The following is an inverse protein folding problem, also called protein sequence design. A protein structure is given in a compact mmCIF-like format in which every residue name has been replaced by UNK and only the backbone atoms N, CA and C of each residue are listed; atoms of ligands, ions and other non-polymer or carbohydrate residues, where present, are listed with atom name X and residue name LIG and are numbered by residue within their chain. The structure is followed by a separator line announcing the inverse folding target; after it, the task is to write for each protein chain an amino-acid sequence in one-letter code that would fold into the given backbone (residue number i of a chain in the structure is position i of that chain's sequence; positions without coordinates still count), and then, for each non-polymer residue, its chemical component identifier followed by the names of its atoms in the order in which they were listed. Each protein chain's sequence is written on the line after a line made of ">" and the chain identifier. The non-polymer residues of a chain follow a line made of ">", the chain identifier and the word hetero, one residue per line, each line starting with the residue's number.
data_IF_074695006001
#
_entry.id   IF_074695006001
#
_cell.length_a   1.000
_cell.length_b   1.000
_cell.length_c   1.000
_cell.angle_alpha   90.00
_cell.angle_beta   90.00
_cell.angle_gamma   90.00
#
_symmetry.space_group_name_H-M   'P 1'
#
loop_
_entity.id
_entity.type
_entity.pdbx_description
1 polymer ?
#
# COMPACT_ATOMS: atom_id res chain seq x y z
N UNK A 1 -9.67 -18.38 15.91
CA UNK A 1 -8.04 -18.35 15.00
C UNK A 1 -7.49 -17.75 15.59
N UNK A 2 -6.43 -18.33 15.34
CA UNK A 2 -5.08 -17.15 16.22
C UNK A 2 -4.98 -15.87 14.68
N UNK A 3 -4.78 -14.68 14.88
CA UNK A 3 -4.86 -13.69 13.97
C UNK A 3 -3.51 -13.56 12.86
N UNK A 4 -2.41 -14.60 13.67
CA UNK A 4 -1.22 -15.00 13.08
C UNK A 4 -1.38 -16.40 12.33
N UNK A 5 0.05 -15.80 11.65
CA UNK A 5 0.51 -17.22 11.07
C UNK A 5 1.64 -17.02 11.20
N UNK A 6 2.43 -18.75 10.77
CA UNK A 6 4.45 -18.36 10.27
C UNK A 6 4.73 -17.25 10.13
N UNK A 7 5.79 -16.76 9.96
CA UNK A 7 6.14 -15.83 8.92
C UNK A 7 7.33 -16.71 7.79
N UNK A 8 7.36 -15.99 6.75
CA UNK A 8 8.07 -16.56 5.48
C UNK A 8 9.59 -16.38 6.07
N UNK A 9 10.46 -17.35 5.10
CA UNK A 9 11.76 -17.22 4.94
C UNK A 9 12.30 -15.74 3.89
N UNK A 10 13.03 -15.68 4.11
CA UNK A 10 13.84 -14.57 3.70
C UNK A 10 13.84 -15.05 1.39
N UNK A 11 14.33 -15.83 1.66
CA UNK A 11 13.98 -16.41 0.30
C UNK A 11 12.75 -16.45 -0.35
N UNK A 12 11.47 -16.67 0.29
CA UNK A 12 10.14 -16.29 -0.52
C UNK A 12 9.97 -15.10 -0.53
N UNK A 13 10.10 -13.77 0.29
CA UNK A 13 10.34 -12.46 0.19
C UNK A 13 10.83 -11.92 -0.79
N UNK A 14 12.19 -12.52 -0.81
CA UNK A 14 13.09 -11.97 -2.08
C UNK A 14 12.60 -12.80 -3.32
N UNK A 15 11.95 -13.93 -4.03
CA UNK A 15 11.15 -14.33 -4.73
C UNK A 15 10.07 -13.42 -4.87
N UNK A 16 9.24 -12.64 -4.03
CA UNK A 16 7.98 -12.59 -4.15
C UNK A 16 8.26 -10.86 -4.31
N UNK A 17 9.52 -10.04 -3.89
CA UNK A 17 10.15 -9.36 -4.59
C UNK A 17 10.94 -8.93 -5.66
N UNK A 18 11.34 -10.01 -6.47
CA UNK A 18 11.18 -10.38 -7.71
C UNK A 18 10.26 -10.22 -8.73
N UNK A 19 9.14 -10.91 -8.04
CA UNK A 19 7.99 -11.47 -9.17
C UNK A 19 6.70 -10.39 -9.04
N UNK A 20 6.73 -9.37 -8.34
CA UNK A 20 5.74 -8.37 -7.98
C UNK A 20 6.43 -6.70 -8.58
N UNK A 21 7.99 -6.98 -8.74
CA UNK A 21 8.89 -6.07 -9.04
C UNK A 21 7.92 -4.93 -7.68
N UNK A 22 8.06 -5.10 -6.78
CA UNK A 22 8.16 -4.37 -5.09
C UNK A 22 9.50 -4.68 -4.65
N UNK A 23 9.48 -3.50 -3.52
CA UNK A 23 10.70 -3.54 -2.76
C UNK A 23 10.00 -3.00 -1.39
N UNK A 24 10.51 -4.42 -0.01
CA UNK A 24 9.55 -4.00 0.88
C UNK A 24 10.13 -3.38 1.91
N UNK A 25 10.31 -2.21 2.13
CA UNK A 25 10.61 -1.60 3.94
C UNK A 25 11.07 -2.67 4.69
N UNK A 26 12.40 -1.85 5.13
CA UNK A 26 12.80 -3.09 6.45
C UNK A 26 12.24 -3.92 7.18
N UNK A 27 11.45 -2.88 7.81
CA UNK A 27 10.28 -2.86 9.06
C UNK A 27 9.30 -4.12 8.66
N UNK A 28 8.94 -4.23 7.50
CA UNK A 28 7.67 -5.51 6.50
C UNK A 28 8.74 -6.42 6.57
N UNK A 29 9.85 -6.26 6.25
CA UNK A 29 11.07 -7.81 5.99
C UNK A 29 10.55 -8.30 7.20
N UNK A 30 11.51 -7.13 8.45
CA UNK A 30 11.28 -8.01 10.21
C UNK A 30 10.01 -8.26 10.61
N UNK A 31 8.89 -8.02 10.46
CA UNK A 31 7.56 -8.22 10.23
C UNK A 31 7.60 -9.96 9.65
N UNK A 32 7.49 -9.71 8.53
CA UNK A 32 7.03 -10.40 7.73
C UNK A 32 7.70 -12.13 7.72
N UNK A 33 9.53 -11.82 8.09
CA UNK A 33 10.34 -13.18 8.53
C UNK A 33 9.49 -13.73 10.21
N UNK A 34 9.17 -12.73 11.10
CA UNK A 34 8.85 -13.17 12.30
C UNK A 34 7.82 -13.90 12.42
N UNK A 35 6.36 -12.94 11.42
CA UNK A 35 5.41 -13.67 11.35
C UNK A 35 4.11 -13.03 10.18
N UNK A 36 3.17 -13.62 10.13
CA UNK A 36 1.98 -12.98 8.79
C UNK A 36 0.65 -13.12 9.32
N UNK A 37 0.14 -11.87 9.00
CA UNK A 37 -1.19 -12.03 9.26
C UNK A 37 -1.70 -13.23 9.06
N UNK A 38 -2.80 -13.94 9.82
CA UNK A 38 -3.00 -15.43 9.02
C UNK A 38 -4.22 -14.68 7.77
N UNK A 39 -4.92 -13.96 7.94
CA UNK A 39 -5.51 -13.23 6.56
C UNK A 39 -5.11 -12.24 5.31
N UNK A 40 -3.48 -11.92 5.98
CA UNK A 40 -2.66 -10.82 5.25
C UNK A 40 -2.69 -12.16 3.68
N UNK A 41 -2.31 -10.64 2.38
CA UNK A 41 -1.65 -11.57 1.24
C UNK A 41 -0.54 -12.38 1.43
N UNK A 42 -0.66 -13.86 0.94
CA UNK A 42 0.02 -14.62 0.27
C UNK A 42 0.81 -14.81 -0.77
N UNK A 43 2.27 -13.95 -0.48
CA UNK A 43 3.61 -13.62 -1.05
C UNK A 43 4.04 -14.91 -1.59
N UNK A 44 3.98 -16.36 -1.25
CA UNK A 44 3.98 -17.69 -1.71
C UNK A 44 3.02 -18.41 -2.64
N UNK A 45 2.06 -17.86 -2.75
CA UNK A 45 0.74 -18.38 -3.20
C UNK A 45 0.85 -18.59 -5.07
N UNK A 46 0.05 -18.75 -5.73
CA UNK A 46 -0.57 -18.53 -6.86
C UNK A 46 -0.61 -17.19 -7.23
N UNK A 47 -0.67 -16.12 -6.24
CA UNK A 47 -0.06 -14.35 -6.59
C UNK A 47 -1.49 -14.36 -7.66
N UNK A 48 -3.12 -14.57 -7.70
CA UNK A 48 -3.96 -13.85 -8.70
C UNK A 48 -4.89 -12.96 -7.42
N UNK A 49 -4.85 -13.25 -5.73
CA UNK A 49 -4.85 -12.02 -5.05
C UNK A 49 -4.30 -10.74 -4.58
N UNK A 50 -2.68 -11.54 -4.73
CA UNK A 50 -1.80 -9.96 -4.68
C UNK A 50 -1.97 -9.58 -6.09
N UNK A 51 -1.94 -10.24 -7.13
CA UNK A 51 -2.20 -8.84 -8.44
C UNK A 51 -3.48 -7.85 -8.51
N UNK A 52 -4.58 -8.57 -7.79
CA UNK A 52 -5.82 -7.85 -7.86
C UNK A 52 -5.55 -6.85 -6.92
N UNK A 53 -4.71 -6.85 -5.57
CA UNK A 53 -4.33 -6.32 -5.05
C UNK A 53 -3.65 -5.02 -5.10
N UNK A 54 -2.68 -5.41 -5.50
CA UNK A 54 -1.75 -4.42 -6.43
C UNK A 54 -2.46 -3.52 -7.61
N UNK A 55 -3.41 -4.17 -8.20
CA UNK A 55 -3.81 -3.54 -9.31
C UNK A 55 -5.22 -2.28 -8.59
N UNK A 56 -5.57 -2.61 -7.46
CA UNK A 56 -6.74 -1.77 -6.96
C UNK A 56 -6.71 -0.38 -7.09
N UNK A 57 -5.29 0.32 -6.45
CA UNK A 57 -5.44 1.67 -5.80
C UNK A 57 -5.82 2.31 -7.30
N UNK A 58 -4.90 1.81 -8.60
CA UNK A 58 -5.08 2.17 -10.33
C UNK A 58 -6.40 2.06 -10.33
N UNK A 59 -7.11 0.82 -10.02
CA UNK A 59 -8.57 0.77 -11.08
C UNK A 59 -9.18 1.45 -9.80
N UNK A 60 -9.06 1.98 -8.56
CA UNK A 60 -10.32 2.87 -7.97
C UNK A 60 -10.36 4.27 -8.29
N UNK A 61 -9.24 4.51 -8.62
CA UNK A 61 -8.93 6.10 -9.09
C UNK A 61 -9.38 6.39 -10.16
N UNK A 62 -9.21 5.32 -11.30
CA UNK A 62 -9.63 5.38 -12.54
C UNK A 62 -11.10 5.38 -12.64
N UNK A 63 -11.70 4.55 -12.14
CA UNK A 63 -13.05 4.78 -11.49
C UNK A 63 -13.61 5.99 -10.91
N UNK A 64 -12.99 6.72 -10.16
CA UNK A 64 -13.28 8.05 -10.12
C UNK A 64 -13.07 9.23 -10.78
N UNK A 65 -12.35 9.21 -11.33
CA UNK A 65 -12.05 9.91 -13.04
C UNK A 65 -13.02 9.97 -14.09
N UNK A 66 -13.69 8.53 -13.77
CA UNK A 66 -14.99 8.69 -14.98
C UNK A 66 -15.92 8.83 -14.21
N UNK A 67 -16.52 8.64 -13.11
CA UNK A 67 -17.65 8.58 -12.09
C UNK A 67 -17.56 10.05 -11.36
N UNK A 68 -16.71 10.25 -10.67
CA UNK A 68 -16.60 11.11 -9.09
C UNK A 68 -15.78 12.71 -9.95
N UNK A 69 -15.37 12.47 -10.92
CA UNK A 69 -14.97 13.72 -11.26
C UNK A 69 -13.61 14.12 -10.29
N UNK A 70 -13.23 13.14 -9.98
CA UNK A 70 -11.43 13.32 -9.50
C UNK A 70 -10.35 13.84 -10.68
N UNK A 71 -9.97 15.00 -10.09
CA UNK A 71 -8.77 15.80 -10.97
C UNK A 71 -8.00 16.31 -9.67
N UNK A 72 -6.80 16.14 -9.15
CA UNK A 72 -6.33 16.66 -7.65
C UNK A 72 -5.62 18.18 -8.87
N UNK A 73 -5.63 19.27 -8.32
CA UNK A 73 -4.51 20.10 -8.55
C UNK A 73 -3.49 20.26 -9.58
N UNK A 74 -2.87 19.69 -8.14
CA UNK A 74 -1.00 18.90 -9.03
C UNK A 74 -0.83 18.11 -9.92
N UNK A 75 -1.96 17.22 -10.55
CA UNK A 75 -2.04 16.87 -11.75
C UNK A 75 -2.33 17.82 -12.95
N UNK A 76 -2.07 19.28 -12.64
CA UNK A 76 -2.37 20.13 -13.60
C UNK A 76 -3.83 20.08 -14.45
N UNK A 77 -4.12 20.85 -15.66
CA UNK A 77 -4.79 21.23 -15.92
C UNK A 77 -5.86 19.58 -16.61
N UNK A 78 -6.98 19.84 -16.11
CA UNK A 78 -7.81 18.37 -16.42
C UNK A 78 -8.06 18.40 -17.86
N UNK A 79 -7.70 17.52 -18.82
CA UNK A 79 -7.93 16.71 -20.16
C UNK A 79 -9.35 16.98 -20.42
N UNK A 80 -9.97 17.33 -21.66
CA UNK A 80 -11.43 17.50 -22.04
C UNK A 80 -12.15 15.83 -22.11
N UNK A 81 -10.81 14.84 -22.58
CA UNK A 81 -11.42 13.83 -22.84
C UNK A 81 -11.11 12.69 -22.04
N UNK A 82 -12.04 11.85 -22.01
CA UNK A 82 -12.22 10.60 -20.52
C UNK A 82 -11.34 9.70 -20.73
N UNK A 83 -10.50 9.38 -21.99
CA UNK A 83 -9.15 8.31 -22.28
C UNK A 83 -8.27 8.98 -21.73
N UNK A 84 -7.90 10.43 -22.40
CA UNK A 84 -6.67 11.40 -22.07
C UNK A 84 -6.64 11.62 -20.37
N UNK A 85 -7.64 11.77 -19.78
CA UNK A 85 -7.71 11.89 -18.17
C UNK A 85 -7.27 10.41 -17.37
N UNK A 86 -7.54 9.26 -18.32
CA UNK A 86 -7.34 7.81 -17.72
C UNK A 86 -5.88 7.61 -17.78
N UNK A 87 -5.47 7.75 -19.14
CA UNK A 87 -4.11 8.05 -19.82
C UNK A 87 -2.93 8.53 -18.48
N UNK A 88 -3.45 9.56 -18.27
CA UNK A 88 -2.52 10.79 -17.40
C UNK A 88 -2.34 10.26 -15.95
N UNK A 89 -3.67 9.63 -14.75
CA UNK A 89 -3.41 8.86 -14.18
C UNK A 89 -2.63 8.01 -14.26
N UNK A 90 -2.42 6.73 -15.24
CA UNK A 90 -2.09 5.73 -15.15
C UNK A 90 -0.61 5.86 -15.19
N UNK A 91 0.07 6.66 -16.18
CA UNK A 91 1.13 7.54 -15.70
C UNK A 91 1.62 8.28 -14.64
N UNK A 92 0.46 8.56 -14.04
CA UNK A 92 0.87 9.22 -12.52
C UNK A 92 1.19 8.37 -11.56
N UNK A 93 -0.04 7.48 -11.84
CA UNK A 93 -0.01 6.23 -10.61
C UNK A 93 1.65 5.09 -10.93
N UNK A 94 2.02 5.00 -12.15
CA UNK A 94 3.07 4.23 -12.76
C UNK A 94 4.23 4.51 -12.29
N UNK A 95 4.50 6.05 -11.67
CA UNK A 95 5.43 6.69 -11.07
C UNK A 95 5.41 6.94 -9.85
N UNK A 96 4.41 7.17 -9.10
CA UNK A 96 4.20 6.99 -7.84
C UNK A 96 4.72 5.72 -7.08
N UNK A 97 5.07 6.17 -5.49
CA UNK A 97 5.62 4.75 -4.87
C UNK A 97 4.65 3.52 -4.69
N UNK A 98 5.19 2.34 -5.37
CA UNK A 98 4.21 1.03 -5.11
C UNK A 98 3.89 0.91 -4.16
N UNK A 99 2.39 0.50 -3.36
CA UNK A 99 1.63 0.21 -2.97
C UNK A 99 1.56 -1.45 -2.49
N UNK A 100 2.15 -1.68 -1.19
CA UNK A 100 2.31 -3.01 -0.63
C UNK A 100 0.86 -3.38 0.15
N UNK A 101 0.47 -4.56 -0.95
CA UNK A 101 -0.81 -5.04 0.15
C UNK A 101 -0.59 -5.56 1.63
N UNK A 102 -1.39 -5.20 2.62
CA UNK A 102 -1.14 -5.67 4.17
C UNK A 102 -2.43 -7.15 3.99
N UNK A 103 -3.05 -6.40 4.46
CA UNK A 103 -4.78 -6.96 4.62
C UNK A 103 -5.94 -6.11 4.07
N UNK A 104 -6.60 -6.42 3.37
CA UNK A 104 -8.35 -5.99 3.12
C UNK A 104 -7.71 -5.00 2.38
N UNK A 105 -8.23 -3.46 2.53
CA UNK A 105 -8.00 -2.37 1.38
C UNK A 105 -6.81 -1.87 2.35
N UNK A 106 -5.69 -2.66 3.17
CA UNK A 106 -4.43 -1.93 3.75
C UNK A 106 -3.29 -1.83 3.07
N UNK A 107 -2.41 -0.46 2.93
CA UNK A 107 -1.56 -0.94 1.98
C UNK A 107 0.08 -0.16 2.82
N UNK A 108 1.17 -0.86 2.44
CA UNK A 108 2.52 -0.07 2.87
C UNK A 108 3.15 0.60 1.56
N UNK A 109 3.00 2.42 1.89
CA UNK A 109 4.65 2.20 0.64
C UNK A 109 5.51 1.71 0.55
N UNK A 110 6.25 1.58 -0.55
CA UNK A 110 7.66 0.71 -0.51
C UNK A 110 8.68 1.79 -0.99
N UNK A 111 8.18 3.29 -1.18
CA UNK A 111 9.18 4.24 -1.22
C UNK A 111 8.78 5.53 -0.31
N UNK A 112 9.90 5.94 0.98
CA UNK A 112 11.04 5.41 0.48
C UNK A 112 10.89 4.11 0.98
N UNK A 113 12.90 3.37 0.78
CA UNK A 113 12.79 2.33 1.28
C UNK A 113 13.46 2.35 2.91
N UNK A 114 12.63 2.59 3.68
CA UNK A 114 13.07 3.23 5.26
C UNK A 114 11.84 2.58 5.56
N UNK A 115 12.25 2.35 6.98
CA UNK A 115 10.80 2.39 8.00
C UNK A 115 10.61 3.42 8.48
N UNK A 116 9.03 3.02 8.94
CA UNK A 116 7.97 3.97 9.80
C UNK A 116 7.46 4.57 8.32
N UNK A 117 7.29 3.85 7.30
CA UNK A 117 6.05 4.07 6.34
C UNK A 117 4.81 4.47 6.75
N UNK A 118 3.90 5.09 6.54
CA UNK A 118 2.53 5.26 7.58
C UNK A 118 1.63 3.75 6.48
N UNK A 119 1.06 3.36 6.93
CA UNK A 119 -0.06 2.40 6.91
C UNK A 119 -1.35 3.59 5.98
N UNK A 120 -1.55 2.89 4.93
CA UNK A 120 -3.14 3.61 4.13
C UNK A 120 -3.93 2.91 3.71
N UNK A 121 -5.19 3.13 4.50
CA UNK A 121 -6.33 2.80 3.90
C UNK A 121 -6.54 3.29 2.37
N UNK A 122 -6.90 2.44 1.41
CA UNK A 122 -7.04 2.86 -0.08
C UNK A 122 -8.59 2.42 -0.60
N UNK A 123 -9.31 2.75 -0.70
CA UNK A 123 -10.80 2.90 -0.87
C UNK A 123 -10.86 3.97 -2.04
N UNK A 124 -10.80 3.37 -3.41
CA UNK A 124 -10.78 4.51 -4.61
C UNK A 124 -9.79 5.46 -4.07
N UNK A 125 -10.18 6.97 -4.43
CA UNK A 125 -9.48 8.45 -3.88
C UNK A 125 -9.89 8.54 -2.48
N UNK A 126 -10.84 7.46 -1.61
CA UNK A 126 -10.68 8.07 -0.69
C UNK A 126 -9.62 7.33 0.33
N UNK A 127 -8.81 8.52 0.45
CA UNK A 127 -7.42 7.32 1.10
C UNK A 127 -6.86 8.34 2.65
N UNK A 128 -6.74 7.55 3.03
CA UNK A 128 -6.42 7.35 4.69
C UNK A 128 -5.70 7.72 5.73
N UNK A 129 -4.73 7.83 6.87
CA UNK A 129 -4.06 7.32 7.74
C UNK A 129 -4.51 6.44 8.30
N UNK A 130 -4.41 5.18 7.97
CA UNK A 130 -4.58 3.82 9.24
C UNK A 130 -3.69 3.57 10.26
N UNK A 131 -2.45 3.71 10.25
CA UNK A 131 -1.41 3.70 11.04
C UNK A 131 -0.58 4.53 10.55
N UNK A 132 0.54 5.49 11.62
CA UNK A 132 1.07 6.38 11.12
C UNK A 132 2.21 5.85 10.70
N UNK A 133 2.86 4.28 11.37
CA UNK A 133 3.86 3.23 11.09
C UNK A 133 3.59 1.62 10.78
N UNK A 134 4.08 0.76 10.86
CA UNK A 134 3.47 -0.72 10.76
C UNK A 134 3.50 -1.40 12.36
N UNK A 135 4.28 -0.69 13.22
CA UNK A 135 4.02 -0.81 14.93
C UNK A 135 2.65 -0.12 15.15
N UNK A 136 2.44 0.88 15.24
CA UNK A 136 0.80 1.67 15.56
C UNK A 136 -0.13 0.61 14.53
N UNK A 137 0.13 0.36 13.39
CA UNK A 137 -1.35 -0.39 12.79
C UNK A 137 -1.67 -1.53 13.14
N UNK A 138 -0.54 -2.30 13.83
CA UNK A 138 -0.69 -3.55 14.38
C UNK A 138 -1.38 -3.27 15.80
N UNK A 139 -0.78 -2.42 16.38
CA UNK A 139 -1.73 -2.35 17.73
C UNK A 139 -2.66 -1.77 17.37
N UNK A 140 -3.01 -1.10 16.59
CA UNK A 140 -4.75 -1.30 16.64
C UNK A 140 -5.60 -1.88 15.92
N UNK A 141 -5.05 -2.95 14.61
CA UNK A 141 -5.82 -3.66 14.30
C UNK A 141 -5.33 -5.59 15.05
N UNK A 142 -4.33 -5.71 15.54
CA UNK A 142 -4.08 -7.26 16.44
C UNK A 142 -3.76 -7.02 17.35
N UNK A 143 -4.12 -5.79 18.01
CA UNK A 143 -4.11 -5.93 19.70
C UNK A 143 -2.26 -6.43 19.87
N UNK A 144 -1.93 -6.27 18.99
CA UNK A 144 -0.31 -6.52 19.01
C UNK A 144 0.76 -5.86 18.89
N UNK A 145 1.71 -5.37 19.51
CA UNK A 145 2.55 -4.07 19.61
C UNK A 145 3.93 -4.76 19.10
N UNK A 146 5.12 -4.54 17.71
CA UNK A 146 6.05 -4.91 17.72
C UNK A 146 6.65 -3.95 18.73
N UNK A 147 8.33 -4.24 18.89
CA UNK A 147 9.12 -3.66 19.65
C UNK A 147 9.98 -2.28 19.01
N UNK A 148 9.29 -1.63 18.04
CA UNK A 148 9.86 -0.66 17.38
C UNK A 148 8.79 0.44 18.05
N UNK A 149 10.07 1.44 18.18
CA UNK A 149 9.39 3.01 18.41
C UNK A 149 8.61 3.51 17.62
N UNK A 150 7.07 4.16 18.19
CA UNK A 150 5.60 4.45 17.35
C UNK A 150 6.56 5.60 16.80
N UNK A 151 5.88 6.09 15.64
CA UNK A 151 6.24 7.15 14.80
C UNK A 151 4.81 8.53 15.65
N UNK A 152 5.39 9.15 15.84
CA UNK A 152 4.69 10.58 16.08
C UNK A 152 3.72 11.17 15.11
N UNK A 153 4.12 11.20 14.46
CA UNK A 153 3.21 11.72 13.04
C UNK A 153 3.96 11.09 11.70
N UNK A 154 2.87 10.43 10.86
CA UNK A 154 3.00 9.98 9.80
C UNK A 154 3.93 10.58 8.86
N UNK A 155 4.98 10.17 8.06
CA UNK A 155 5.72 10.46 7.07
C UNK A 155 5.01 10.60 5.97
N UNK A 156 5.32 12.08 5.05
CA UNK A 156 4.38 12.41 4.04
C UNK A 156 4.88 11.34 2.67
N UNK A 157 4.19 10.94 2.25
CA UNK A 157 4.95 10.13 0.60
C UNK A 157 4.08 10.76 -0.38
N UNK A 158 5.20 10.66 -1.40
CA UNK A 158 5.06 11.46 -2.63
C UNK A 158 3.46 10.67 -3.45
N UNK A 159 3.18 11.52 -4.09
CA UNK A 159 1.63 10.79 -4.98
C UNK A 159 0.36 10.64 -3.89
N UNK A 160 0.86 9.82 -3.08
CA UNK A 160 -0.56 9.56 -2.12
C UNK A 160 -0.77 10.20 -0.82
N UNK A 161 0.12 11.09 -0.46
CA UNK A 161 0.02 12.46 0.60
C UNK A 161 -1.09 13.38 0.10
N UNK A 162 -1.40 13.35 -1.53
CA UNK A 162 -1.78 14.45 -1.98
C UNK A 162 -3.40 14.13 -2.24
N UNK A 163 -3.84 12.78 -1.24
CA UNK A 163 -5.18 12.44 -1.00
C UNK A 163 -5.61 12.43 0.13
N UNK A 164 -4.82 12.74 1.45
CA UNK A 164 -4.72 12.94 2.69
C UNK A 164 -5.53 13.73 2.76
N UNK A 165 -6.41 14.36 3.48
CA UNK A 165 -7.04 15.54 4.01
C UNK A 165 -7.25 15.88 5.80
#
# INVERSE_FOLDING_TARGET
>A
MSDWAPGYHWSDLHRAQERFELRFPPDLVELLIEKRPARGYDWTGSGEPTHKALAWPLEGLLFDVEHNSLWLSEWGDRPKQLADRKAAVIELVATAPKLIPLYGHRYLPGEPDERGNPVLSVHQADIIHYGYDLADYFAREFSARPTWPLAREPRSIRFWSGFLE
#
